data_IF_114587471718
#
_entry.id   IF_114587471718
#
_cell.length_a   1.000
_cell.length_b   1.000
_cell.length_c   1.000
_cell.angle_alpha   90.00
_cell.angle_beta   90.00
_cell.angle_gamma   90.00
#
_symmetry.space_group_name_H-M   'P 1'
#
loop_
_entity.id
_entity.type
_entity.pdbx_description
1 polymer ?
#
# COMPACT_ATOMS: atom_id res chain seq x y z
N UNK A 1 -1.89 67.18 28.85
CA UNK A 1 -1.51 65.64 29.04
C UNK A 1 -2.45 64.88 28.00
N UNK A 2 -3.84 65.27 27.33
CA UNK A 2 -4.31 64.45 26.68
C UNK A 2 -3.75 64.70 25.37
N UNK A 3 -2.81 65.51 25.11
CA UNK A 3 -1.85 65.79 23.85
C UNK A 3 -1.63 64.91 23.28
N UNK A 4 -0.17 64.74 24.48
CA UNK A 4 0.94 63.33 24.40
C UNK A 4 0.14 61.85 24.31
N UNK A 5 -0.99 61.97 25.10
CA UNK A 5 -1.58 60.51 25.14
C UNK A 5 -2.35 60.33 23.73
N UNK A 6 -3.04 61.45 23.23
CA UNK A 6 -3.56 61.01 21.87
C UNK A 6 -2.32 60.27 20.79
N UNK A 7 -1.07 61.11 21.12
CA UNK A 7 0.56 61.15 19.84
C UNK A 7 1.23 59.67 19.66
N UNK A 8 0.82 59.11 21.62
CA UNK A 8 1.30 57.87 21.59
C UNK A 8 0.57 57.14 20.93
N UNK A 9 -1.21 57.02 21.35
CA UNK A 9 -1.97 56.08 20.70
C UNK A 9 -1.96 56.26 18.75
N UNK A 10 -1.54 57.62 18.41
CA UNK A 10 -1.64 57.46 16.62
C UNK A 10 -0.05 56.86 16.74
N UNK A 11 1.26 56.59 17.19
CA UNK A 11 2.17 55.91 16.94
C UNK A 11 2.20 54.77 16.70
N UNK A 12 1.32 54.03 18.11
CA UNK A 12 0.96 52.46 18.17
C UNK A 12 -0.09 52.07 17.11
N UNK A 13 -1.28 52.74 15.51
CA UNK A 13 -1.68 52.64 14.90
C UNK A 13 -0.54 52.56 13.90
N UNK A 14 0.34 52.98 13.63
CA UNK A 14 1.06 53.35 12.57
C UNK A 14 2.17 52.13 12.53
N UNK A 15 2.27 51.64 13.43
CA UNK A 15 3.44 50.13 13.77
C UNK A 15 2.10 48.77 12.97
N UNK A 16 1.39 48.94 13.74
CA UNK A 16 0.46 47.83 13.19
C UNK A 16 -0.29 48.23 11.61
N UNK A 17 -0.25 48.89 11.18
CA UNK A 17 -0.18 49.19 9.38
C UNK A 17 0.06 48.45 9.09
N UNK A 18 2.22 48.90 9.34
CA UNK A 18 3.49 47.97 8.68
C UNK A 18 3.29 46.28 8.65
N UNK A 19 2.24 46.01 9.65
CA UNK A 19 2.24 44.03 9.65
C UNK A 19 1.08 43.78 8.73
N UNK A 20 0.23 44.25 8.36
CA UNK A 20 -0.57 44.05 7.32
C UNK A 20 -0.12 44.24 6.08
N UNK A 21 0.71 44.45 5.41
CA UNK A 21 1.49 44.30 3.68
C UNK A 21 1.39 42.88 4.07
N UNK A 22 0.03 42.13 3.74
CA UNK A 22 -0.09 40.90 3.53
C UNK A 22 0.61 40.43 2.55
N UNK A 23 1.16 39.21 3.06
CA UNK A 23 1.93 38.19 2.27
C UNK A 23 1.70 38.07 0.51
N UNK A 24 2.20 38.96 0.13
CA UNK A 24 2.32 39.18 -1.98
C UNK A 24 3.47 37.98 -2.03
N UNK A 25 3.82 37.35 -1.27
CA UNK A 25 4.76 36.28 -1.56
C UNK A 25 3.86 35.21 -1.81
N UNK A 26 2.44 34.51 -1.30
CA UNK A 26 1.50 33.66 -1.02
C UNK A 26 0.34 33.52 -2.74
N UNK A 27 0.14 35.21 -2.60
CA UNK A 27 -1.09 34.78 -3.97
C UNK A 27 -0.41 34.96 -5.26
N UNK A 28 1.17 34.97 -5.32
CA UNK A 28 1.47 34.67 -6.58
C UNK A 28 2.15 33.46 -6.54
N UNK A 29 2.20 32.40 -5.57
CA UNK A 29 2.57 30.95 -6.24
C UNK A 29 1.65 29.88 -6.50
N UNK A 30 0.52 30.71 -6.95
CA UNK A 30 -1.22 29.89 -7.90
C UNK A 30 -1.07 30.33 -9.50
N UNK A 31 -0.82 31.32 -9.43
CA UNK A 31 -1.03 32.03 -10.68
C UNK A 31 -0.19 31.89 -12.35
N UNK A 32 1.05 30.86 -12.23
CA UNK A 32 1.68 30.70 -12.88
C UNK A 32 1.46 29.31 -14.18
N UNK A 33 0.06 28.70 -13.30
CA UNK A 33 0.00 27.29 -13.75
C UNK A 33 -0.95 27.17 -14.98
N UNK A 34 -1.18 28.67 -15.80
CA UNK A 34 -2.01 28.73 -17.14
C UNK A 34 -1.09 29.42 -18.45
N UNK A 35 -0.21 29.43 -18.47
CA UNK A 35 0.26 29.82 -19.30
C UNK A 35 1.71 29.48 -20.11
N UNK A 36 1.88 29.17 -21.19
CA UNK A 36 3.14 28.85 -21.79
C UNK A 36 3.75 27.78 -21.68
N UNK A 37 3.54 27.15 -23.30
CA UNK A 37 4.46 25.43 -23.08
C UNK A 37 5.69 25.84 -23.28
N UNK A 38 6.49 24.87 -22.55
CA UNK A 38 7.47 24.99 -22.33
C UNK A 38 7.88 23.50 -22.26
N UNK A 39 8.77 23.13 -23.01
CA UNK A 39 9.29 21.42 -23.58
C UNK A 39 10.21 21.43 -23.24
N UNK A 40 10.40 21.34 -21.73
CA UNK A 40 11.66 21.31 -20.52
C UNK A 40 11.48 20.11 -19.97
N UNK A 41 12.09 19.24 -20.48
CA UNK A 41 12.62 17.68 -19.78
C UNK A 41 12.18 17.90 -18.49
N UNK A 42 11.49 17.22 -17.69
CA UNK A 42 11.36 17.01 -16.14
C UNK A 42 12.64 16.34 -15.70
N UNK A 43 13.49 17.35 -15.17
CA UNK A 43 14.42 16.77 -14.44
C UNK A 43 13.60 16.33 -12.78
N UNK A 44 13.66 15.38 -12.84
CA UNK A 44 12.89 14.97 -11.00
C UNK A 44 12.95 16.04 -10.09
N UNK A 45 11.86 16.08 -9.48
CA UNK A 45 11.98 16.89 -8.47
C UNK A 45 12.63 15.92 -7.03
N UNK A 46 13.30 16.38 -6.81
CA UNK A 46 13.97 15.73 -5.89
C UNK A 46 14.78 16.71 -5.20
N UNK A 47 14.20 17.71 -4.38
CA UNK A 47 14.96 18.85 -3.60
C UNK A 47 16.33 18.37 -3.00
N UNK A 48 17.25 17.53 -3.31
CA UNK A 48 18.82 18.16 -2.70
C UNK A 48 18.89 17.31 -1.75
N UNK A 49 17.53 16.16 -1.27
CA UNK A 49 17.49 15.27 -0.57
C UNK A 49 18.15 13.72 -0.67
N UNK A 50 18.31 13.31 -1.89
CA UNK A 50 18.26 12.39 -2.55
C UNK A 50 17.76 11.45 -2.50
N UNK A 51 16.34 11.94 -2.36
CA UNK A 51 15.11 10.78 -2.46
C UNK A 51 15.37 10.65 -4.03
N UNK A 52 15.54 9.53 -4.83
CA UNK A 52 15.23 8.95 -6.51
C UNK A 52 13.63 8.11 -6.19
N UNK A 53 12.55 8.31 -7.36
CA UNK A 53 11.25 7.36 -7.26
C UNK A 53 12.17 6.31 -7.98
N UNK A 54 11.50 5.49 -6.80
CA UNK A 54 12.44 3.55 -7.44
C UNK A 54 10.98 3.30 -8.90
N UNK A 55 12.22 3.09 -9.53
CA UNK A 55 10.97 1.94 -10.55
C UNK A 55 10.83 1.08 -10.18
N UNK A 56 9.33 0.81 -9.43
CA UNK A 56 8.48 -0.25 -8.93
C UNK A 56 8.28 -1.54 -9.88
N UNK A 57 8.76 -1.46 -11.58
CA UNK A 57 9.04 -2.79 -12.11
C UNK A 57 10.21 -3.78 -11.98
N UNK A 58 11.22 -2.71 -11.47
CA UNK A 58 12.50 -3.36 -11.36
C UNK A 58 12.53 -4.28 -10.34
N UNK A 59 11.37 -4.16 -9.37
CA UNK A 59 11.15 -5.29 -7.90
C UNK A 59 10.32 -6.02 -8.34
N UNK A 60 9.94 -6.53 -9.61
CA UNK A 60 8.82 -7.27 -9.41
C UNK A 60 8.90 -8.30 -10.46
N UNK A 61 8.49 -9.93 -9.93
CA UNK A 61 8.94 -10.74 -10.96
C UNK A 61 7.90 -11.10 -11.47
N UNK A 62 7.29 -11.40 -12.63
CA UNK A 62 6.52 -12.21 -13.25
C UNK A 62 6.56 -13.54 -13.18
N UNK A 63 5.65 -14.16 -12.40
CA UNK A 63 5.86 -15.70 -12.08
C UNK A 63 4.08 -16.26 -13.00
N UNK A 64 4.78 -17.29 -14.05
CA UNK A 64 3.55 -18.39 -14.21
C UNK A 64 3.79 -19.53 -14.01
N UNK A 65 2.48 -20.29 -14.03
CA UNK A 65 2.42 -21.72 -13.67
C UNK A 65 1.18 -22.45 -14.95
N UNK A 66 0.93 -23.83 -14.71
CA UNK A 66 0.67 -24.49 -15.48
C UNK A 66 -0.25 -25.63 -14.41
N UNK A 67 -1.48 -25.89 -15.33
CA UNK A 67 -1.42 -27.15 -14.57
C UNK A 67 -1.72 -28.59 -15.05
N UNK A 68 -1.07 -30.13 -14.47
CA UNK A 68 -0.40 -30.95 -15.34
C UNK A 68 -1.77 -31.12 -17.07
N UNK A 69 -2.82 -30.84 -16.66
CA UNK A 69 -3.84 -31.49 -17.50
C UNK A 69 -4.03 -30.45 -18.62
N UNK A 70 -3.56 -28.34 -18.15
CA UNK A 70 -3.94 -27.42 -19.11
C UNK A 70 -2.46 -26.96 -19.80
N UNK A 71 -3.33 -26.66 -20.96
CA UNK A 71 -1.73 -25.64 -22.05
C UNK A 71 -1.74 -24.48 -22.06
N UNK A 72 -2.79 -24.08 -21.05
CA UNK A 72 -2.66 -22.43 -20.56
C UNK A 72 -1.80 -22.22 -19.49
N UNK A 73 -0.69 -20.96 -19.94
CA UNK A 73 0.51 -20.03 -18.33
C UNK A 73 -1.03 -19.51 -17.83
N UNK A 74 -0.93 -19.21 -16.71
CA UNK A 74 -1.75 -18.73 -15.91
C UNK A 74 -0.60 -17.57 -14.91
N UNK A 75 -1.19 -16.27 -14.82
CA UNK A 75 -0.17 -15.50 -14.14
C UNK A 75 -0.23 -15.53 -12.94
N UNK A 76 0.62 -15.30 -11.81
CA UNK A 76 0.74 -15.09 -10.55
C UNK A 76 0.43 -13.84 -10.13
N UNK A 77 -0.58 -13.08 -9.97
CA UNK A 77 -0.53 -12.20 -9.54
C UNK A 77 -1.12 -11.65 -8.21
N UNK A 78 0.13 -10.69 -7.24
CA UNK A 78 0.08 -11.32 -5.48
C UNK A 78 -0.34 -9.93 -5.23
N UNK A 79 -1.96 -9.68 -4.80
CA UNK A 79 -1.84 -8.51 -4.58
C UNK A 79 -2.42 -8.58 -2.44
N UNK A 80 -2.42 -7.57 -2.01
CA UNK A 80 -1.87 -8.16 -0.58
C UNK A 80 -3.41 -9.20 0.28
N UNK A 81 -4.68 -8.76 -0.26
CA UNK A 81 -5.69 -9.53 -0.32
C UNK A 81 -5.70 -10.63 -0.74
N UNK A 82 -4.94 -11.01 -1.79
CA UNK A 82 -4.89 -12.56 -2.45
C UNK A 82 -3.78 -13.60 -1.63
N UNK A 83 -3.11 -13.04 -0.41
CA UNK A 83 -1.98 -14.27 0.07
C UNK A 83 -2.41 -15.53 0.05
N UNK A 84 -3.33 -15.75 0.92
CA UNK A 84 -3.69 -16.90 1.41
C UNK A 84 -4.29 -17.88 -0.10
N UNK A 85 -4.42 -17.47 -1.24
CA UNK A 85 -4.70 -18.00 -2.57
C UNK A 85 -3.11 -18.93 -2.70
N UNK A 86 -2.20 -18.21 -2.62
CA UNK A 86 -0.68 -19.04 -2.86
C UNK A 86 0.02 -19.67 -1.24
N UNK A 87 -0.41 -19.37 -0.58
CA UNK A 87 -0.19 -19.41 1.05
C UNK A 87 -0.78 -21.22 0.75
N UNK A 88 0.34 -22.41 1.42
CA UNK A 88 -0.04 -23.97 1.57
C UNK A 88 -1.15 -23.70 2.82
N UNK A 89 -1.16 -22.50 3.64
CA UNK A 89 -2.18 -23.05 4.71
C UNK A 89 -3.61 -22.14 4.25
N UNK A 90 -4.72 -22.46 4.87
CA UNK A 90 -5.68 -21.53 4.82
C UNK A 90 -5.74 -20.50 6.02
N UNK A 91 -6.60 -19.45 5.78
CA UNK A 91 -6.60 -18.48 6.71
C UNK A 91 -7.46 -18.73 7.79
N UNK A 92 -7.84 -19.96 7.34
CA UNK A 92 -9.33 -20.20 8.60
C UNK A 92 -8.26 -21.74 9.68
N UNK A 93 -7.27 -21.51 9.87
CA UNK A 93 -6.40 -22.80 10.04
C UNK A 93 -5.52 -22.30 11.01
N UNK A 94 -5.32 -22.78 11.87
CA UNK A 94 -4.28 -22.36 13.58
C UNK A 94 -3.00 -23.57 13.39
N UNK A 95 -1.74 -22.49 13.38
CA UNK A 95 -0.98 -23.81 12.96
C UNK A 95 0.11 -22.84 13.66
N UNK A 96 1.49 -23.43 13.33
CA UNK A 96 2.38 -23.09 14.44
C UNK A 96 3.27 -21.51 13.40
N UNK A 97 3.08 -21.41 12.08
CA UNK A 97 3.70 -20.08 11.44
C UNK A 97 4.45 -20.73 10.04
N UNK A 98 5.02 -22.27 10.84
CA UNK A 98 5.85 -22.29 9.90
C UNK A 98 5.20 -23.75 8.71
N UNK A 99 5.67 -23.68 7.34
CA UNK A 99 4.95 -24.46 6.32
C UNK A 99 5.53 -25.66 6.45
N UNK A 100 4.13 -26.67 6.03
CA UNK A 100 4.19 -28.29 6.51
C UNK A 100 3.80 -28.44 8.10
N UNK A 101 3.81 -27.54 9.06
CA UNK A 101 3.21 -27.77 10.64
C UNK A 101 2.17 -28.34 10.34
N UNK A 102 1.93 -29.30 11.83
CA UNK A 102 0.41 -29.87 11.98
C UNK A 102 -0.67 -28.59 11.82
N UNK A 103 -1.96 -28.56 11.89
CA UNK A 103 -2.70 -27.79 11.90
C UNK A 103 -4.01 -27.69 11.76
N UNK A 104 -5.26 -27.38 12.30
CA UNK A 104 -6.39 -27.74 12.53
C UNK A 104 -7.35 -26.40 12.09
N UNK A 105 -8.45 -26.94 11.99
CA UNK A 105 -9.41 -25.55 11.39
C UNK A 105 -10.20 -25.05 12.05
N UNK A 106 -10.31 -23.68 12.33
CA UNK A 106 -10.91 -22.74 13.34
C UNK A 106 -12.61 -23.23 12.77
N UNK A 107 -12.81 -23.01 11.76
CA UNK A 107 -14.22 -23.26 11.66
C UNK A 107 -14.75 -24.63 11.57
N UNK A 108 -15.36 -25.06 12.04
CA UNK A 108 -16.22 -26.57 12.42
C UNK A 108 -16.60 -26.57 11.06
N UNK A 109 -16.54 -27.75 11.09
CA UNK A 109 -16.74 -28.74 9.45
C UNK A 109 -17.31 -30.65 10.17
N UNK A 110 -18.11 -30.47 9.80
CA UNK A 110 -18.55 -31.94 10.72
C UNK A 110 -18.39 -32.54 9.08
N UNK A 111 -17.69 -34.12 9.60
CA UNK A 111 -18.02 -35.16 8.72
C UNK A 111 -18.90 -36.11 8.09
N UNK A 112 -19.41 -35.48 6.86
CA UNK A 112 -20.82 -36.10 6.87
C UNK A 112 -21.29 -38.04 6.31
N UNK A 113 -19.53 -38.39 6.37
CA UNK A 113 -19.63 -39.79 6.00
C UNK A 113 -19.67 -40.66 6.85
N UNK A 114 -20.56 -41.82 6.46
CA UNK A 114 -20.42 -42.90 7.02
C UNK A 114 -19.30 -44.12 7.25
N UNK A 115 -18.59 -44.37 8.69
CA UNK A 115 -17.63 -45.01 8.95
C UNK A 115 -16.68 -44.77 9.68
N UNK A 116 -15.71 -45.46 10.08
CA UNK A 116 -14.32 -45.41 10.89
C UNK A 116 -14.08 -43.79 10.17
N UNK A 117 -13.73 -43.17 11.23
CA UNK A 117 -11.99 -42.30 10.73
C UNK A 117 -11.39 -41.59 12.25
N UNK A 118 -10.30 -41.91 11.97
CA UNK A 118 -8.74 -42.24 12.76
C UNK A 118 -8.28 -40.81 12.89
N UNK A 119 -9.05 -39.82 12.62
CA UNK A 119 -8.71 -38.06 12.58
C UNK A 119 -7.34 -37.67 12.38
N UNK A 120 -6.86 -38.60 11.67
CA UNK A 120 -5.24 -37.91 11.14
C UNK A 120 -5.16 -37.14 9.80
N UNK A 121 -6.13 -35.86 10.22
CA UNK A 121 -5.82 -34.58 9.18
C UNK A 121 -5.56 -33.42 9.67
N UNK A 122 -4.04 -33.28 10.59
CA UNK A 122 -3.33 -32.46 10.60
C UNK A 122 -2.67 -31.98 9.83
N UNK A 123 -2.36 -32.94 8.69
CA UNK A 123 -1.65 -32.16 7.52
C UNK A 123 -2.31 -32.51 5.96
N UNK A 124 -3.71 -32.35 6.15
CA UNK A 124 -4.70 -31.91 5.43
C UNK A 124 -4.70 -31.17 4.17
N UNK A 125 -4.18 -29.82 4.71
CA UNK A 125 -3.32 -28.06 3.94
C UNK A 125 -2.59 -29.07 2.90
N UNK A 126 -1.75 -29.69 3.10
CA UNK A 126 -0.70 -29.97 2.24
C UNK A 126 -1.29 -30.93 1.11
N UNK A 127 -2.27 -31.79 1.01
CA UNK A 127 -2.54 -32.47 0.38
C UNK A 127 -2.88 -32.09 -1.16
N UNK A 128 -1.69 -32.50 -1.69
CA UNK A 128 -2.03 -32.46 -3.41
C UNK A 128 -2.48 -33.20 -4.00
N UNK A 129 -3.73 -32.36 -4.94
CA UNK A 129 -4.78 -33.75 -5.67
C UNK A 129 -4.03 -33.27 -6.95
N UNK A 130 -3.78 -34.17 -8.26
CA UNK A 130 -3.62 -34.44 -9.60
C UNK A 130 -3.90 -33.09 -10.31
N UNK A 131 -5.44 -32.63 -9.73
CA UNK A 131 -6.46 -31.82 -10.85
C UNK A 131 -5.76 -30.52 -10.23
N UNK A 132 -4.96 -29.77 -9.12
CA UNK A 132 -4.63 -28.99 -8.04
C UNK A 132 -3.29 -28.95 -8.13
N UNK A 133 -2.27 -29.64 -8.62
CA UNK A 133 -0.99 -29.61 -8.73
C UNK A 133 -0.38 -28.46 -10.24
N UNK A 134 0.33 -27.52 -9.49
CA UNK A 134 0.72 -26.54 -10.25
C UNK A 134 2.16 -26.91 -10.92
N UNK A 135 2.46 -26.63 -11.45
CA UNK A 135 4.55 -26.56 -12.07
C UNK A 135 4.30 -25.51 -13.24
#
# INVERSE_FOLDING_TARGET
MYKILFFLLLLLCVETGFAQSGLSGITNAGRNLSGGGGKGSSKSDSLGLGFEHRDDLKDTITVTYRYLDSIRNIRIDTNITDFYKYFSVPAAQQYLGNNGTAGYPLIFSPYAKAGFDAGFHAFDAYKFTFENSRF
#
